data_IF_126733220731
#
_entry.id   IF_126733220731
#
_cell.length_a   1.000
_cell.length_b   1.000
_cell.length_c   1.000
_cell.angle_alpha   90.00
_cell.angle_beta   90.00
_cell.angle_gamma   90.00
#
_symmetry.space_group_name_H-M   'P 1'
#
loop_
_entity.id
_entity.type
_entity.pdbx_description
1 polymer ?
#
# COMPACT_ATOMS: atom_id res chain seq x y z
N UNK A 1 -5.99 -2.21 -11.34
CA UNK A 1 -5.47 -3.49 -11.05
C UNK A 1 -5.64 -4.21 -9.71
N UNK A 2 -4.78 -5.01 -9.17
CA UNK A 2 -4.83 -6.12 -8.46
C UNK A 2 -4.18 -4.81 -7.30
N UNK A 3 -3.11 -4.49 -7.53
CA UNK A 3 -2.70 -3.02 -6.60
C UNK A 3 -3.17 -2.13 -6.40
N UNK A 4 -4.08 -1.67 -7.08
CA UNK A 4 -5.21 -0.04 -7.07
C UNK A 4 -6.43 -1.03 -5.96
N UNK A 5 -6.85 -2.35 -6.32
CA UNK A 5 -8.02 -2.23 -5.33
C UNK A 5 -6.90 -3.02 -4.09
N UNK A 6 -5.89 -3.23 -3.83
CA UNK A 6 -5.17 -3.40 -2.40
C UNK A 6 -5.47 -2.17 -1.70
N UNK A 7 -4.28 -1.29 -2.33
CA UNK A 7 -4.90 0.20 -1.70
C UNK A 7 -5.73 0.89 -1.52
N UNK A 8 -7.08 0.67 -2.24
CA UNK A 8 -8.28 1.44 -2.04
C UNK A 8 -8.73 0.44 -0.51
N UNK A 9 -8.41 -1.02 -0.65
CA UNK A 9 -9.03 -1.72 0.46
C UNK A 9 -7.90 -1.62 2.20
N UNK A 10 -6.70 -1.16 1.68
CA UNK A 10 -6.24 -0.55 2.84
C UNK A 10 -6.21 0.86 2.88
N UNK A 11 -6.70 1.61 2.44
CA UNK A 11 -7.55 3.23 2.64
C UNK A 11 -8.45 3.10 3.78
N UNK A 12 -9.37 1.96 3.49
CA UNK A 12 -10.60 1.82 3.95
C UNK A 12 -10.13 1.51 5.72
N UNK A 13 -9.16 0.04 5.27
CA UNK A 13 -9.32 0.29 6.70
C UNK A 13 -8.70 1.26 7.27
N UNK A 14 -7.60 2.04 7.05
CA UNK A 14 -6.59 2.83 7.82
C UNK A 14 -7.88 3.93 8.68
N UNK A 15 -8.66 4.39 7.31
CA UNK A 15 -9.80 5.32 8.04
C UNK A 15 -10.75 4.70 9.01
N UNK A 16 -11.01 3.46 9.01
CA UNK A 16 -11.53 2.55 10.03
C UNK A 16 -11.17 2.68 11.48
N UNK A 17 -9.62 2.87 11.29
CA UNK A 17 -8.92 2.87 12.31
C UNK A 17 -9.71 4.01 13.71
N UNK A 18 -10.07 3.24 14.82
CA UNK A 18 -10.81 4.34 15.87
C UNK A 18 -9.23 4.56 16.54
N UNK A 19 -8.40 4.58 16.84
CA UNK A 19 -7.25 4.46 17.70
C UNK A 19 -6.35 5.46 17.01
N UNK A 20 -6.43 5.96 16.07
CA UNK A 20 -5.50 6.35 15.21
C UNK A 20 -6.57 8.09 14.93
N UNK A 21 -5.48 9.19 14.91
CA UNK A 21 -5.92 10.90 14.73
C UNK A 21 -5.91 10.72 13.10
N UNK A 22 -6.70 11.78 13.04
CA UNK A 22 -6.59 12.19 11.34
C UNK A 22 -5.43 12.37 10.75
N UNK A 23 -4.48 13.01 11.26
CA UNK A 23 -2.91 12.97 10.52
C UNK A 23 -2.54 11.65 10.85
N UNK A 24 -2.43 11.04 11.83
CA UNK A 24 -1.98 9.87 11.56
C UNK A 24 -2.28 8.77 10.49
N UNK A 25 -3.80 8.74 10.49
CA UNK A 25 -4.34 8.41 8.94
C UNK A 25 -4.27 8.86 7.31
N UNK A 26 -3.62 10.74 7.73
CA UNK A 26 -3.65 11.32 6.59
C UNK A 26 -2.25 10.19 5.97
N UNK A 27 -1.23 10.30 7.14
CA UNK A 27 0.09 9.70 6.81
C UNK A 27 0.29 8.60 6.45
N UNK A 28 -0.44 7.25 7.22
CA UNK A 28 -0.78 6.39 6.38
C UNK A 28 -1.39 6.35 4.66
N UNK A 29 -2.45 6.96 4.90
CA UNK A 29 -2.67 6.71 3.02
C UNK A 29 -1.64 7.02 2.30
N UNK A 30 -0.46 8.84 2.87
CA UNK A 30 0.46 8.75 1.70
C UNK A 30 1.21 7.64 1.78
N UNK A 31 1.51 7.04 2.76
CA UNK A 31 2.66 5.72 2.20
C UNK A 31 2.34 4.97 1.44
N UNK A 32 0.71 4.24 1.72
CA UNK A 32 -0.52 3.35 0.96
C UNK A 32 0.01 3.69 -0.71
N UNK A 33 -0.53 5.05 -0.82
CA UNK A 33 -0.05 5.91 -2.33
C UNK A 33 1.49 5.51 -2.79
N UNK A 34 2.41 6.52 -1.87
CA UNK A 34 3.84 5.67 -2.51
C UNK A 34 3.77 3.97 -2.52
N UNK A 35 3.45 3.59 -2.12
CA UNK A 35 3.48 1.99 -2.02
C UNK A 35 3.40 1.49 -3.13
N UNK A 36 2.01 2.03 -3.80
CA UNK A 36 1.20 1.91 -4.72
C UNK A 36 1.58 2.35 -6.20
N UNK A 37 2.34 3.75 -6.10
CA UNK A 37 3.58 3.67 -7.29
C UNK A 37 4.47 3.31 -7.17
N UNK A 38 5.06 2.49 -6.28
CA UNK A 38 5.97 1.95 -6.40
C UNK A 38 6.03 0.94 -7.02
N UNK A 39 4.86 0.02 -6.59
CA UNK A 39 5.08 -1.54 -7.17
C UNK A 39 4.11 -1.48 -8.74
N UNK A 40 3.88 -0.67 -8.66
CA UNK A 40 3.16 -0.07 -10.38
C UNK A 40 4.72 0.02 -11.51
N UNK A 41 5.73 1.09 -10.75
CA UNK A 41 6.51 1.19 -11.35
C UNK A 41 7.31 0.02 -11.19
N UNK A 42 7.71 -0.57 -10.69
CA UNK A 42 8.29 -2.54 -10.28
C UNK A 42 7.94 -3.14 -11.40
N UNK A 43 6.27 -3.07 -11.11
CA UNK A 43 6.11 -4.17 -12.48
C UNK A 43 6.33 -3.89 -13.65
N UNK A 44 6.05 -1.93 -14.05
CA UNK A 44 6.54 -1.61 -15.42
C UNK A 44 7.89 -1.81 -15.97
N UNK A 45 8.60 -2.22 -15.22
CA UNK A 45 10.23 -2.34 -15.05
C UNK A 45 10.60 -3.78 -14.97
N UNK A 46 9.71 -4.72 -14.88
CA UNK A 46 9.78 -6.12 -15.19
C UNK A 46 10.01 -6.51 -15.96
N UNK A 47 11.15 -7.21 -16.43
CA UNK A 47 11.46 -7.92 -17.94
C UNK A 47 11.18 -9.47 -18.22
N UNK A 48 10.54 -9.74 -17.10
CA UNK A 48 10.17 -10.81 -17.05
C UNK A 48 8.97 -11.22 -16.44
N UNK A 49 7.98 -12.46 -16.91
CA UNK A 49 6.72 -12.52 -16.07
C UNK A 49 7.15 -12.97 -14.57
N UNK A 50 8.10 -13.73 -14.35
CA UNK A 50 8.37 -14.18 -13.00
C UNK A 50 8.59 -12.25 -11.84
N UNK A 51 9.90 -11.66 -12.47
CA UNK A 51 9.78 -10.39 -12.24
C UNK A 51 8.56 -9.61 -11.68
N UNK A 52 7.53 -9.37 -12.72
CA UNK A 52 6.57 -8.89 -12.89
C UNK A 52 5.52 -9.83 -11.50
N UNK A 53 5.61 -11.32 -11.24
CA UNK A 53 4.75 -11.74 -10.52
C UNK A 53 5.73 -11.38 -9.08
N UNK A 54 6.56 -11.34 -8.68
CA UNK A 54 7.44 -10.86 -7.65
C UNK A 54 7.51 -9.06 -7.16
N UNK A 55 7.30 -8.32 -8.04
CA UNK A 55 7.11 -7.15 -7.86
C UNK A 55 5.62 -6.56 -7.36
N UNK A 56 5.00 -7.75 -7.93
CA UNK A 56 3.17 -7.98 -7.86
C UNK A 56 2.92 -8.35 -5.84
N UNK A 57 3.96 -9.43 -5.62
CA UNK A 57 3.78 -9.55 -5.08
C UNK A 57 4.52 -8.73 -3.51
N UNK A 58 5.54 -7.97 -3.43
CA UNK A 58 5.97 -7.40 -2.73
C UNK A 58 5.16 -6.44 -2.87
N UNK A 59 4.86 -5.76 -3.89
CA UNK A 59 3.87 -4.69 -3.47
C UNK A 59 2.81 -5.01 -2.65
N UNK A 60 1.81 -6.06 -2.94
CA UNK A 60 1.33 -6.17 -2.28
C UNK A 60 0.68 -6.64 -0.87
N UNK A 61 2.17 -7.00 -0.62
CA UNK A 61 2.64 -7.41 0.89
C UNK A 61 2.86 -5.75 1.87
N UNK A 62 3.44 -5.04 1.07
CA UNK A 62 4.26 -3.69 1.35
C UNK A 62 3.08 -2.67 1.47
N UNK A 63 1.94 -2.74 0.97
CA UNK A 63 0.40 -1.99 0.87
C UNK A 63 -0.29 -2.90 2.09
N UNK A 64 -0.03 -3.67 2.17
CA UNK A 64 -1.00 -4.77 3.37
C UNK A 64 -0.62 -4.35 4.70
N UNK A 65 1.16 -4.23 4.90
CA UNK A 65 1.26 -3.86 6.44
C UNK A 65 1.26 -2.60 6.82
N UNK A 66 0.92 -1.57 6.28
CA UNK A 66 0.38 -0.10 6.04
C UNK A 66 -0.59 0.18 6.68
N UNK A 67 -0.44 0.84 8.25
CA UNK A 67 -0.94 1.09 9.34
C UNK A 67 -0.40 2.33 9.97
N UNK A 68 -1.76 3.11 10.54
CA UNK A 68 -1.60 4.43 11.35
C UNK A 68 -0.64 4.31 12.23
N UNK A 69 0.53 4.65 12.62
CA UNK A 69 1.46 5.25 13.66
C UNK A 69 0.71 5.61 14.90
N UNK A 70 -0.25 4.65 15.64
CA UNK A 70 -1.08 5.22 17.01
C UNK A 70 -0.12 5.64 17.84
N UNK A 71 -0.21 7.07 18.15
CA UNK A 71 1.29 7.23 19.39
C UNK A 71 0.17 6.40 20.93
N UNK A 72 0.68 6.05 21.72
CA UNK A 72 0.47 5.37 22.87
C UNK A 72 0.82 6.50 23.96
#
# INVERSE_FOLDING_TARGET
TAIDKKAEQQVTIINGNNDATDEEKAEARKLVEKAKIEAKSNITNSDTEREVNGAKTNGLEKINNIQPSTQT
#
